data_IF_046934544255
#
_entry.id   IF_046934544255
#
_cell.length_a   1.000
_cell.length_b   1.000
_cell.length_c   1.000
_cell.angle_alpha   90.00
_cell.angle_beta   90.00
_cell.angle_gamma   90.00
#
_symmetry.space_group_name_H-M   'P 1'
#
loop_
_entity.id
_entity.type
_entity.pdbx_description
1 polymer ?
#
# COMPACT_ATOMS: atom_id res chain seq x y z
N UNK A 1 -46.37 2.54 16.65
CA UNK A 1 -45.27 1.20 16.26
C UNK A 1 -44.79 1.41 14.63
N UNK A 2 -44.77 1.75 13.81
CA UNK A 2 -44.46 1.79 12.29
C UNK A 2 -43.04 2.76 11.92
N UNK A 3 -42.96 3.80 13.26
CA UNK A 3 -41.32 4.63 12.87
C UNK A 3 -40.38 3.46 13.44
N UNK A 4 -40.53 2.65 13.91
CA UNK A 4 -39.42 1.96 15.01
C UNK A 4 -39.17 0.90 13.93
N UNK A 5 -40.46 0.39 13.18
CA UNK A 5 -39.89 -0.59 11.98
C UNK A 5 -39.39 -0.29 10.84
N UNK A 6 -39.74 1.20 11.01
CA UNK A 6 -38.82 1.52 9.62
C UNK A 6 -37.28 2.11 10.04
N UNK A 7 -37.11 2.45 10.80
CA UNK A 7 -35.71 2.67 11.23
C UNK A 7 -35.21 1.36 11.58
N UNK A 8 -35.33 0.15 12.27
CA UNK A 8 -34.72 -0.88 12.27
C UNK A 8 -34.68 -1.36 10.83
N UNK A 9 -35.73 -0.97 9.81
CA UNK A 9 -35.78 -1.65 8.59
C UNK A 9 -34.65 -0.56 7.65
N UNK A 10 -34.31 0.47 7.62
CA UNK A 10 -33.21 1.25 7.25
C UNK A 10 -31.89 0.74 7.95
N UNK A 11 -31.71 0.09 9.08
CA UNK A 11 -30.55 0.00 9.29
C UNK A 11 -29.77 -0.99 8.68
N UNK A 12 -30.85 -2.36 9.25
CA UNK A 12 -30.84 -3.62 8.06
C UNK A 12 -30.24 -3.37 6.75
N UNK A 13 -31.10 -2.95 5.87
CA UNK A 13 -31.29 -2.49 4.55
C UNK A 13 -29.90 -1.60 4.16
N UNK A 14 -29.50 -0.95 4.72
CA UNK A 14 -28.43 0.35 4.37
C UNK A 14 -26.93 -1.01 5.05
N UNK A 15 -26.98 -1.52 6.38
CA UNK A 15 -25.58 -2.32 6.38
C UNK A 15 -25.78 -3.72 5.40
N UNK A 16 -26.57 -4.44 4.79
CA UNK A 16 -26.72 -5.17 4.05
C UNK A 16 -26.78 -4.77 2.69
N UNK A 17 -26.48 -3.66 2.59
CA UNK A 17 -25.62 -2.64 0.92
C UNK A 17 -24.68 -2.11 1.07
N UNK A 18 -23.99 -2.09 2.42
CA UNK A 18 -22.68 -1.94 2.80
C UNK A 18 -21.60 -3.25 2.89
N UNK A 19 -22.34 -4.28 3.23
CA UNK A 19 -22.13 -5.74 3.08
C UNK A 19 -21.69 -6.27 1.55
N UNK A 20 -22.45 -5.42 0.75
CA UNK A 20 -22.73 -6.19 -0.28
C UNK A 20 -21.64 -5.44 -1.03
N UNK A 21 -21.46 -4.29 -1.15
CA UNK A 21 -20.87 -3.31 -1.66
C UNK A 21 -19.66 -2.82 -1.33
N UNK A 22 -18.79 -3.65 0.01
CA UNK A 22 -17.78 -3.17 0.80
C UNK A 22 -16.64 -3.18 -0.89
N UNK A 23 -16.28 -4.05 -1.68
CA UNK A 23 -15.53 -4.40 -2.51
C UNK A 23 -14.97 -3.02 -3.45
N UNK A 24 -16.16 -2.51 -3.48
CA UNK A 24 -16.53 -1.52 -4.61
C UNK A 24 -15.68 0.09 -3.66
N UNK A 25 -16.04 -0.23 -2.17
CA UNK A 25 -15.89 0.68 -1.40
C UNK A 25 -14.31 1.14 -0.76
N UNK A 26 -13.68 -0.33 -1.12
CA UNK A 26 -12.13 -0.45 -0.82
C UNK A 26 -11.08 -0.75 -1.57
N UNK A 27 -11.96 -1.11 -3.27
CA UNK A 27 -10.86 -0.97 -4.31
C UNK A 27 -11.75 -0.11 -5.35
N UNK A 28 -11.03 0.92 -5.27
CA UNK A 28 -11.81 2.13 -6.48
C UNK A 28 -10.86 1.70 -7.82
N UNK A 29 -11.76 0.66 -8.67
CA UNK A 29 -10.75 0.30 -9.57
C UNK A 29 -10.45 1.46 -10.71
N UNK A 30 -9.45 1.62 -11.51
CA UNK A 30 -8.88 2.40 -12.20
C UNK A 30 -8.82 1.27 -13.79
N UNK A 31 -8.67 3.18 -15.07
CA UNK A 31 -8.28 2.43 -16.34
C UNK A 31 -6.68 1.59 -16.45
N UNK A 32 -6.40 1.86 -17.49
CA UNK A 32 -4.90 1.41 -17.83
C UNK A 32 -4.38 3.45 -17.84
N UNK A 33 -3.40 3.76 -17.22
CA UNK A 33 -2.70 4.91 -17.27
C UNK A 33 -2.01 4.90 -18.85
N UNK A 34 -1.54 6.17 -18.76
CA UNK A 34 -0.93 6.77 -20.17
C UNK A 34 0.41 5.32 -20.20
N UNK A 35 1.57 6.10 -21.02
CA UNK A 35 2.63 5.79 -20.96
C UNK A 35 3.66 6.40 -19.51
N UNK A 36 4.70 5.56 -19.09
CA UNK A 36 5.47 6.33 -18.34
C UNK A 36 6.28 7.70 -18.64
N UNK A 37 7.12 7.74 -20.05
CA UNK A 37 7.06 9.17 -20.53
C UNK A 37 5.93 10.13 -20.08
N UNK A 38 4.82 9.62 -20.47
CA UNK A 38 3.71 10.80 -20.22
C UNK A 38 3.68 11.35 -19.03
N UNK A 39 3.94 11.03 -17.99
CA UNK A 39 4.58 11.53 -16.68
C UNK A 39 5.55 11.48 -16.53
N UNK A 40 6.73 12.12 -17.32
CA UNK A 40 8.12 12.32 -16.70
C UNK A 40 8.69 11.32 -16.88
N UNK A 41 8.67 9.83 -16.67
CA UNK A 41 9.96 8.74 -16.38
C UNK A 41 10.34 8.09 -17.22
N UNK A 42 10.93 9.03 -17.75
CA UNK A 42 11.94 8.86 -18.97
C UNK A 42 12.79 7.54 -18.15
N UNK A 43 12.73 6.39 -19.50
CA UNK A 43 13.90 5.52 -19.38
C UNK A 43 13.02 4.35 -18.24
N UNK A 44 11.50 5.06 -18.12
CA UNK A 44 10.51 3.37 -17.41
C UNK A 44 10.26 2.75 -18.19
N UNK A 45 10.17 1.55 -17.68
CA UNK A 45 9.97 0.53 -18.75
C UNK A 45 8.32 0.00 -18.56
N UNK A 46 7.21 -0.23 -18.96
CA UNK A 46 6.34 -1.03 -18.96
C UNK A 46 6.47 -2.62 -19.05
N UNK A 47 5.89 -3.29 -17.91
CA UNK A 47 6.25 -4.36 -17.96
C UNK A 47 4.97 -5.40 -17.24
N UNK A 48 5.15 -6.38 -17.18
CA UNK A 48 4.12 -7.60 -17.47
C UNK A 48 4.12 -8.55 -16.74
N UNK A 49 3.72 -8.57 -15.31
CA UNK A 49 4.21 -9.43 -14.52
C UNK A 49 2.87 -10.80 -14.27
N UNK A 50 3.29 -11.98 -14.58
CA UNK A 50 2.42 -12.98 -14.38
C UNK A 50 1.78 -13.16 -12.70
N UNK A 51 0.66 -13.58 -12.26
CA UNK A 51 0.66 -14.13 -11.03
C UNK A 51 0.34 -15.54 -11.15
N UNK A 52 0.36 -16.14 -9.97
CA UNK A 52 0.05 -17.51 -9.64
C UNK A 52 -0.94 -18.09 -10.37
N UNK A 53 -1.94 -17.06 -10.35
CA UNK A 53 -3.43 -17.92 -10.60
C UNK A 53 -3.78 -16.88 -12.27
N UNK A 54 -2.41 -16.44 -12.90
CA UNK A 54 -2.75 -16.42 -14.36
C UNK A 54 -3.27 -15.02 -14.67
N UNK A 55 -3.08 -14.21 -13.95
CA UNK A 55 -3.68 -12.49 -14.01
C UNK A 55 -2.43 -11.77 -14.19
N UNK A 56 -2.45 -11.09 -15.87
CA UNK A 56 -1.07 -10.11 -15.97
C UNK A 56 -1.40 -9.00 -14.90
N UNK A 57 -0.35 -8.39 -14.48
CA UNK A 57 -0.53 -7.35 -13.96
C UNK A 57 0.42 -5.92 -14.67
N UNK A 58 0.17 -5.26 -14.93
CA UNK A 58 1.13 -3.99 -15.62
C UNK A 58 1.80 -3.26 -14.48
N UNK A 59 3.20 -3.81 -14.60
CA UNK A 59 4.04 -2.56 -13.84
C UNK A 59 5.12 -1.81 -14.74
N UNK A 60 5.36 -0.85 -14.04
CA UNK A 60 6.49 0.25 -14.49
C UNK A 60 7.97 -0.47 -13.65
N UNK A 61 8.85 -0.49 -14.48
CA UNK A 61 10.07 -0.65 -14.10
C UNK A 61 11.47 0.21 -14.35
N UNK A 62 12.23 0.94 -13.27
CA UNK A 62 12.75 1.98 -13.48
C UNK A 62 14.48 1.33 -13.01
N UNK A 63 15.46 0.95 -14.06
CA UNK A 63 17.30 0.30 -13.59
C UNK A 63 17.70 1.36 -13.09
N UNK A 64 17.53 2.32 -11.69
CA UNK A 64 18.66 3.07 -11.51
C UNK A 64 20.14 3.05 -11.47
N UNK A 65 20.52 3.63 -10.33
CA UNK A 65 22.30 3.44 -9.75
C UNK A 65 22.38 1.36 -9.67
N UNK A 66 23.16 0.65 -10.09
CA UNK A 66 23.29 -0.64 -9.73
C UNK A 66 23.99 -0.47 -8.45
N UNK A 67 24.42 0.38 -7.80
CA UNK A 67 25.62 0.18 -6.31
C UNK A 67 23.91 0.81 -5.38
N UNK A 68 22.73 1.42 -5.70
CA UNK A 68 21.73 1.14 -4.99
C UNK A 68 20.38 0.46 -4.74
N UNK A 69 19.66 0.69 -3.84
CA UNK A 69 18.46 -0.64 -3.79
C UNK A 69 17.78 -0.63 -4.75
N UNK A 70 16.81 -1.33 -4.96
CA UNK A 70 15.54 -1.49 -5.33
C UNK A 70 13.93 -1.09 -4.59
N UNK A 71 13.28 0.02 -4.70
CA UNK A 71 12.13 0.30 -4.13
C UNK A 71 11.31 0.02 -4.91
N UNK A 72 10.43 -1.18 -4.34
CA UNK A 72 8.95 -1.67 -4.54
C UNK A 72 7.91 -1.53 -4.15
N UNK A 73 6.99 -0.73 -5.18
CA UNK A 73 6.61 0.54 -4.24
C UNK A 73 4.97 -0.39 -4.73
N UNK A 74 3.90 -0.62 -3.36
CA UNK A 74 2.85 -1.04 -3.72
C UNK A 74 1.53 0.26 -2.79
N UNK A 75 0.87 0.51 -4.36
CA UNK A 75 -0.43 1.63 -4.24
C UNK A 75 -1.13 1.75 -3.58
N UNK A 76 -1.46 2.51 -3.03
CA UNK A 76 -3.09 3.02 -2.23
C UNK A 76 -4.72 2.34 -3.21
N UNK A 77 -5.40 2.44 -2.57
CA UNK A 77 -7.35 2.05 -3.19
C UNK A 77 -7.32 3.03 -4.22
N UNK A 78 -7.13 4.13 -4.67
CA UNK A 78 -7.33 5.07 -5.74
C UNK A 78 -6.53 5.34 -6.90
N UNK A 79 -7.18 5.41 -8.38
CA UNK A 79 -6.11 5.77 -9.15
C UNK A 79 -5.32 4.67 -9.67
N UNK A 80 -4.45 5.12 -11.04
CA UNK A 80 -4.02 4.05 -11.23
C UNK A 80 -2.10 4.30 -10.98
N UNK A 81 -1.23 3.31 -11.46
CA UNK A 81 -0.08 3.88 -11.14
C UNK A 81 0.78 5.15 -11.83
N UNK A 82 0.10 5.83 -12.59
CA UNK A 82 0.25 7.02 -13.60
C UNK A 82 0.26 8.16 -12.37
N UNK A 83 -0.51 7.95 -11.55
CA UNK A 83 -1.01 9.11 -10.75
C UNK A 83 0.10 8.98 -9.52
N UNK A 84 1.39 7.92 -8.94
CA UNK A 84 2.00 8.08 -8.45
C UNK A 84 3.35 8.22 -9.15
N UNK A 85 3.47 8.50 -10.38
CA UNK A 85 4.40 8.76 -11.25
C UNK A 85 5.49 10.13 -11.04
N UNK A 86 5.27 11.27 -10.45
CA UNK A 86 5.13 12.42 -9.62
C UNK A 86 6.15 11.67 -8.17
N UNK A 87 5.90 10.75 -7.38
CA UNK A 87 6.54 9.79 -6.43
C UNK A 87 7.93 9.14 -6.88
N UNK A 88 7.19 8.38 -7.71
CA UNK A 88 8.19 7.22 -8.41
C UNK A 88 10.03 8.24 -8.78
N UNK A 89 9.32 9.33 -9.37
CA UNK A 89 10.09 10.20 -10.04
C UNK A 89 11.33 10.65 -9.02
N UNK A 90 11.09 11.40 -7.76
CA UNK A 90 11.84 11.25 -6.79
C UNK A 90 12.72 10.64 -6.45
N UNK A 91 12.55 9.32 -6.21
CA UNK A 91 13.39 7.90 -6.06
C UNK A 91 14.33 7.36 -7.39
N UNK A 92 13.86 7.86 -8.29
CA UNK A 92 14.53 7.75 -9.48
C UNK A 92 15.49 8.59 -9.65
N UNK A 93 14.91 10.06 -9.15
CA UNK A 93 16.09 11.06 -9.71
C UNK A 93 17.29 10.74 -8.38
N UNK A 94 16.76 10.26 -7.30
CA UNK A 94 17.97 9.71 -5.79
C UNK A 94 18.87 9.01 -6.66
N UNK A 95 18.53 8.10 -7.90
CA UNK A 95 19.44 6.94 -8.35
C UNK A 95 19.02 5.61 -7.97
N UNK A 96 17.82 5.66 -7.13
CA UNK A 96 16.70 4.29 -7.15
C UNK A 96 16.55 3.24 -8.06
N UNK A 97 16.74 1.90 -8.34
CA UNK A 97 15.86 1.47 -8.93
C UNK A 97 14.50 1.28 -8.64
N UNK A 98 13.35 1.55 -9.62
CA UNK A 98 12.02 1.54 -8.88
C UNK A 98 11.05 0.26 -9.49
N UNK A 99 10.20 -0.34 -8.80
CA UNK A 99 9.01 -0.88 -9.50
C UNK A 99 8.18 -0.46 -8.73
N UNK A 100 6.55 0.12 -9.90
CA UNK A 100 5.77 -0.10 -9.09
C UNK A 100 4.57 -0.60 -9.34
N UNK A 101 3.89 -1.49 -8.93
CA UNK A 101 2.88 -2.15 -9.54
C UNK A 101 1.29 -2.21 -9.28
N UNK A 102 0.37 -2.28 -10.89
CA UNK A 102 -0.63 -1.99 -10.18
C UNK A 102 -1.89 -3.27 -10.03
N UNK A 103 -2.44 -3.17 -9.57
CA UNK A 103 -2.92 -4.26 -8.72
C UNK A 103 -4.36 -4.54 -9.85
N UNK A 104 -4.35 -5.64 -9.76
CA UNK A 104 -5.67 -6.86 -10.13
C UNK A 104 -6.78 -5.65 -9.90
N UNK A 105 -7.76 -5.60 -10.91
CA UNK A 105 -9.04 -4.45 -11.06
C UNK A 105 -8.02 -2.91 -11.29
N UNK A 106 -7.29 -2.46 -11.15
CA UNK A 106 -6.35 -1.17 -10.85
C UNK A 106 -5.80 -1.17 -12.64
N UNK A 107 -5.28 -0.02 -12.35
CA UNK A 107 -4.50 0.18 -14.20
C UNK A 107 -4.66 -0.18 -15.28
N UNK A 108 -5.96 -0.80 -15.41
CA UNK A 108 -6.51 -1.73 -16.80
C UNK A 108 -6.32 -2.85 -16.34
N UNK A 109 -5.65 -3.32 -15.08
CA UNK A 109 -5.93 -5.12 -15.38
C UNK A 109 -6.72 -5.59 -14.68
N UNK A 110 -6.92 -6.73 -15.25
CA UNK A 110 -7.99 -7.85 -15.44
C UNK A 110 -8.06 -8.75 -13.87
N UNK A 111 -9.26 -8.71 -13.41
CA UNK A 111 -9.41 -9.72 -12.50
C UNK A 111 -10.33 -8.32 -11.34
N UNK A 112 -10.41 -9.72 -10.10
CA UNK A 112 -11.41 -8.62 -8.56
C UNK A 112 -10.62 -8.58 -7.84
N UNK A 113 -10.61 -7.12 -7.35
CA UNK A 113 -9.13 -7.13 -6.02
C UNK A 113 -10.10 -7.80 -4.44
N UNK A 114 -9.16 -8.46 -3.86
CA UNK A 114 -9.64 -8.58 -2.31
C UNK A 114 -8.15 -8.80 -1.82
N UNK A 115 -8.51 -8.94 -0.71
CA UNK A 115 -7.28 -9.21 0.71
C UNK A 115 -6.59 -10.26 -0.04
N UNK A 116 -6.68 -11.37 -0.07
CA UNK A 116 -5.99 -12.59 -0.63
C UNK A 116 -5.44 -12.53 -1.82
N UNK A 117 -6.45 -12.17 -2.83
CA UNK A 117 -6.13 -11.69 -4.29
C UNK A 117 -4.64 -10.49 -4.43
N UNK A 118 -4.43 -9.51 -3.54
CA UNK A 118 -3.74 -8.70 -3.30
C UNK A 118 -2.54 -9.44 -2.74
N UNK A 119 -2.07 -10.17 -2.01
CA UNK A 119 -1.51 -10.98 -1.35
C UNK A 119 -0.84 -11.94 -2.37
N UNK A 120 -1.65 -12.02 -3.43
CA UNK A 120 -1.15 -12.72 -4.77
C UNK A 120 -0.09 -12.10 -5.59
N UNK A 121 -0.71 -10.78 -5.83
CA UNK A 121 0.08 -9.81 -6.69
C UNK A 121 0.87 -9.46 -6.35
N UNK A 122 1.11 -9.03 -4.66
CA UNK A 122 2.41 -8.51 -4.06
C UNK A 122 3.45 -9.59 -4.06
N UNK A 123 3.27 -10.98 -3.81
CA UNK A 123 4.25 -12.11 -4.05
C UNK A 123 4.53 -12.53 -5.66
N UNK A 124 3.55 -12.38 -6.47
CA UNK A 124 3.97 -12.07 -8.00
C UNK A 124 5.15 -11.34 -8.10
N UNK A 125 5.13 -9.88 -8.01
CA UNK A 125 6.07 -8.77 -7.79
C UNK A 125 7.19 -9.14 -7.51
N UNK A 126 7.48 -9.88 -6.21
CA UNK A 126 8.78 -10.17 -5.57
C UNK A 126 9.20 -11.31 -6.38
N UNK A 127 8.53 -12.34 -6.65
CA UNK A 127 9.33 -13.50 -7.30
C UNK A 127 9.73 -12.30 -9.10
N UNK A 128 8.41 -12.18 -9.74
CA UNK A 128 9.01 -11.01 -10.78
C UNK A 128 10.74 -10.23 -11.00
N UNK A 129 11.15 -9.47 -9.69
CA UNK A 129 12.21 -9.27 -9.13
C UNK A 129 13.30 -10.28 -8.95
N UNK A 130 13.26 -11.15 -7.95
CA UNK A 130 14.30 -12.22 -7.87
C UNK A 130 14.45 -12.58 -9.31
N UNK A 131 13.64 -13.10 -10.47
CA UNK A 131 13.91 -13.98 -11.55
C UNK A 131 14.75 -13.14 -12.33
N UNK A 132 14.05 -11.82 -12.65
CA UNK A 132 14.05 -10.59 -13.59
C UNK A 132 15.27 -9.76 -13.45
N UNK A 133 15.89 -9.51 -11.81
CA UNK A 133 17.08 -9.00 -12.07
C UNK A 133 17.90 -9.47 -11.07
N UNK A 134 18.93 -8.57 -10.96
CA UNK A 134 20.24 -8.84 -9.91
C UNK A 134 19.72 -8.85 -8.35
N UNK A 135 18.53 -8.06 -7.83
CA UNK A 135 18.30 -7.79 -6.84
C UNK A 135 18.37 -9.02 -6.09
N UNK A 136 18.55 -8.77 -4.52
CA UNK A 136 17.85 -10.06 -3.94
C UNK A 136 16.87 -9.79 -2.44
N UNK A 137 16.01 -10.51 -2.17
CA UNK A 137 15.44 -9.85 -1.03
C UNK A 137 15.87 -8.92 0.10
N UNK A 138 17.04 -8.86 0.18
CA UNK A 138 17.83 -7.79 1.28
C UNK A 138 18.35 -6.37 0.69
N UNK A 139 18.45 -6.60 -0.59
CA UNK A 139 17.77 -5.26 -1.46
C UNK A 139 17.09 -4.45 -2.05
N UNK A 140 15.62 -5.00 -1.21
CA UNK A 140 14.46 -4.40 -1.70
C UNK A 140 14.03 -3.60 -0.49
N UNK A 141 13.91 -2.37 -0.80
CA UNK A 141 12.80 -1.49 0.04
C UNK A 141 11.39 -1.84 -0.07
N UNK A 142 10.72 -2.74 0.77
CA UNK A 142 9.41 -2.89 0.59
C UNK A 142 7.96 -1.40 1.02
N UNK A 143 7.65 -0.84 0.23
CA UNK A 143 7.58 0.32 -0.04
C UNK A 143 5.60 0.01 0.28
N UNK A 144 4.99 0.43 1.33
CA UNK A 144 3.21 0.35 1.17
C UNK A 144 2.71 1.82 1.13
N UNK A 145 1.67 1.94 0.67
CA UNK A 145 0.90 3.30 0.65
C UNK A 145 -0.59 3.07 0.95
N UNK A 146 -0.92 3.67 2.31
CA UNK A 146 -2.41 2.94 2.44
C UNK A 146 -2.27 1.98 2.53
N UNK A 147 -3.20 1.49 1.92
CA UNK A 147 -4.34 -0.06 1.06
C UNK A 147 -2.95 -0.98 1.01
N UNK A 148 -1.61 -0.38 0.49
CA UNK A 148 -0.79 -0.90 -0.19
C UNK A 148 0.32 -1.68 0.84
N UNK A 149 -0.11 -1.03 2.23
CA UNK A 149 0.38 -1.05 3.88
C UNK A 149 -0.04 -2.39 4.07
N UNK A 150 -0.95 -3.02 3.79
CA UNK A 150 -1.60 -4.46 4.38
C UNK A 150 -0.96 -5.69 3.11
N UNK A 151 -0.69 -5.61 2.21
CA UNK A 151 0.43 -6.45 1.30
C UNK A 151 1.60 -5.93 2.30
N UNK A 152 2.30 -4.86 2.21
CA UNK A 152 3.90 -4.60 2.41
C UNK A 152 3.80 -5.63 4.01
N UNK A 153 2.93 -5.28 4.78
CA UNK A 153 3.17 -5.93 6.46
C UNK A 153 2.96 -7.50 5.82
N UNK A 154 1.95 -8.10 4.46
CA UNK A 154 1.66 -9.54 4.75
C UNK A 154 2.85 -10.14 4.20
N UNK A 155 4.03 -9.61 3.22
CA UNK A 155 5.22 -9.72 2.83
C UNK A 155 6.37 -10.06 3.68
N UNK A 156 6.27 -8.74 4.22
CA UNK A 156 7.25 -8.68 5.69
C UNK A 156 6.94 -10.43 6.88
N UNK A 157 5.97 -10.84 6.61
CA UNK A 157 5.84 -12.00 7.33
C UNK A 157 6.72 -13.68 6.82
N UNK A 158 6.80 -13.06 5.37
CA UNK A 158 7.81 -13.95 4.43
C UNK A 158 9.27 -13.74 3.82
N UNK A 159 9.45 -12.78 3.73
CA UNK A 159 10.77 -12.13 3.71
C UNK A 159 10.72 -10.89 4.65
N UNK A 160 12.60 -10.80 4.42
CA UNK A 160 13.45 -10.13 5.55
C UNK A 160 14.31 -9.15 4.20
N UNK A 161 13.16 -7.76 3.99
CA UNK A 161 13.70 -7.00 2.82
C UNK A 161 14.99 -5.81 3.76
N UNK A 162 15.23 -5.33 2.94
CA UNK A 162 16.34 -4.53 3.51
C UNK A 162 15.62 -3.27 4.44
N UNK A 163 14.19 -2.73 4.05
CA UNK A 163 13.56 -2.57 5.02
C UNK A 163 12.16 -2.06 4.66
N UNK A 164 11.06 -2.17 5.37
CA UNK A 164 9.85 -1.70 5.47
C UNK A 164 9.32 -0.22 5.58
N UNK A 165 8.88 0.73 4.28
CA UNK A 165 8.25 1.83 4.39
C UNK A 165 6.45 1.54 4.51
N UNK A 166 6.04 1.97 5.50
CA UNK A 166 4.70 2.38 5.49
C UNK A 166 4.02 3.61 5.45
N UNK A 167 3.38 4.02 4.50
CA UNK A 167 2.98 5.46 3.99
C UNK A 167 1.61 5.46 4.54
N UNK A 168 1.11 6.48 5.66
CA UNK A 168 -0.69 5.94 6.12
C UNK A 168 -1.18 4.99 6.25
N UNK A 169 -0.49 4.17 7.21
CA UNK A 169 -0.80 2.55 7.65
C UNK A 169 -1.75 2.64 8.60
N UNK A 170 -2.83 1.54 8.32
CA UNK A 170 -4.52 1.21 8.98
C UNK A 170 -3.72 -0.30 10.02
N UNK A 171 -4.26 0.05 11.19
CA UNK A 171 -4.42 -0.91 12.03
C UNK A 171 -5.46 -2.26 11.17
N UNK A 172 -6.22 -2.30 10.99
CA UNK A 172 -7.10 -3.16 9.81
C UNK A 172 -8.26 -1.90 9.50
N UNK A 173 -8.41 -2.49 8.26
CA UNK A 173 -9.44 -1.90 7.11
C UNK A 173 -10.82 -2.18 8.22
N UNK A 174 -11.31 -3.18 8.97
CA UNK A 174 -12.44 -2.97 9.80
C UNK A 174 -11.85 -2.07 11.17
N UNK A 175 -11.25 -1.47 11.20
CA UNK A 175 -10.88 -0.55 12.84
C UNK A 175 -10.78 0.70 11.47
N UNK A 176 -10.41 1.10 10.47
CA UNK A 176 -10.91 2.00 9.94
C UNK A 176 -12.43 2.58 9.25
N UNK A 177 -12.81 0.92 9.13
CA UNK A 177 -14.60 1.18 8.52
C UNK A 177 -15.10 1.58 10.30
N UNK A 178 -14.52 0.96 11.50
CA UNK A 178 -15.27 1.15 12.68
C UNK A 178 -15.50 2.82 12.82
N UNK A 179 -14.44 3.18 12.62
CA UNK A 179 -14.25 4.92 12.84
C UNK A 179 -15.08 5.54 11.94
N UNK A 180 -15.48 5.49 10.41
CA UNK A 180 -16.26 5.52 9.53
C UNK A 180 -18.07 5.44 9.98
N UNK A 181 -17.85 3.95 10.49
CA UNK A 181 -19.35 3.93 10.49
C UNK A 181 -19.41 3.19 11.74
N UNK A 182 -19.60 4.00 12.53
CA UNK A 182 -19.46 3.52 14.17
C UNK A 182 -20.87 2.98 14.44
N UNK A 183 -21.92 3.16 13.34
CA UNK A 183 -23.15 2.01 14.28
C UNK A 183 -23.07 0.74 13.84
N UNK A 184 -22.62 0.22 12.71
CA UNK A 184 -22.34 -1.21 12.39
C UNK A 184 -21.24 -1.80 12.73
N UNK A 185 -21.23 -2.83 13.08
CA UNK A 185 -20.41 -4.27 13.35
C UNK A 185 -19.23 -4.38 12.83
N UNK A 186 -18.93 -3.17 12.37
CA UNK A 186 -17.79 -3.78 11.14
C UNK A 186 -16.72 -4.99 11.56
N UNK A 187 -16.19 -5.17 12.58
CA UNK A 187 -15.25 -5.91 12.69
C UNK A 187 -15.28 -7.55 12.38
N UNK A 188 -16.61 -7.38 12.61
CA UNK A 188 -17.62 -8.92 11.79
C UNK A 188 -17.95 -8.82 10.22
N UNK A 189 -18.25 -7.44 9.77
CA UNK A 189 -18.81 -7.31 8.57
C UNK A 189 -17.68 -7.28 7.22
N UNK A 190 -16.35 -6.50 8.31
CA UNK A 190 -15.84 -6.55 6.66
C UNK A 190 -14.93 -7.55 6.24
N UNK A 191 -14.99 -8.26 5.11
CA UNK A 191 -14.50 -9.55 4.49
C UNK A 191 -12.88 -9.62 3.93
N UNK A 192 -12.92 -8.09 3.66
CA UNK A 192 -11.37 -7.97 3.89
C UNK A 192 -10.35 -7.07 4.43
N UNK A 193 -9.59 -7.37 5.47
CA UNK A 193 -9.48 -6.86 6.70
C UNK A 193 -7.95 -6.40 6.73
N UNK A 194 -7.36 -6.60 5.73
CA UNK A 194 -5.63 -6.51 5.97
C UNK A 194 -5.62 -6.44 7.33
N UNK A 195 -5.42 -6.76 8.33
CA UNK A 195 -4.96 -7.00 9.89
C UNK A 195 -3.71 -6.98 10.19
N UNK A 196 -3.13 -5.64 9.95
CA UNK A 196 -2.10 -5.02 10.17
C UNK A 196 -1.22 -5.23 11.70
N UNK A 197 -2.03 -4.87 12.68
CA UNK A 197 -1.76 -4.80 13.90
C UNK A 197 -1.85 -5.93 14.74
N UNK A 198 -2.13 -7.37 13.89
CA UNK A 198 -1.85 -8.60 14.67
C UNK A 198 -0.81 -9.14 13.73
N UNK A 199 -0.19 -8.23 12.54
CA UNK A 199 1.07 -9.18 12.30
C UNK A 199 2.32 -8.02 12.34
N UNK A 200 2.26 -6.88 13.26
CA UNK A 200 3.70 -5.79 12.90
C UNK A 200 4.37 -6.21 13.61
N UNK A 201 4.05 -6.93 14.97
CA UNK A 201 5.29 -7.72 15.52
C UNK A 201 6.23 -8.47 15.05
N UNK A 202 5.38 -9.27 14.28
CA UNK A 202 6.11 -10.37 13.15
C UNK A 202 7.09 -9.93 12.09
N UNK A 203 6.82 -8.86 12.07
CA UNK A 203 7.68 -8.66 10.80
C UNK A 203 9.14 -8.57 11.00
N UNK A 204 9.66 -8.52 9.86
CA UNK A 204 11.65 -9.42 10.18
C UNK A 204 12.29 -8.25 9.56
N UNK A 205 11.77 -7.20 8.93
CA UNK A 205 12.88 -6.03 8.49
C UNK A 205 12.71 -4.78 9.16
N UNK A 206 13.89 -3.87 9.83
CA UNK A 206 13.73 -2.46 9.84
C UNK A 206 12.52 -1.65 9.05
N UNK A 207 11.73 -0.94 9.83
CA UNK A 207 10.67 -0.17 9.89
C UNK A 207 10.67 1.00 10.00
N UNK A 208 10.31 1.78 9.24
CA UNK A 208 9.78 3.44 8.75
C UNK A 208 8.47 3.29 8.49
N UNK A 209 7.56 4.52 9.70
CA UNK A 209 6.37 4.40 9.08
C UNK A 209 6.12 5.95 9.44
N UNK A 210 5.43 6.38 7.98
CA UNK A 210 5.06 7.90 7.60
C UNK A 210 3.71 8.00 8.04
N UNK A 211 3.47 9.13 8.37
CA UNK A 211 1.84 9.80 8.27
C UNK A 211 1.58 11.04 8.78
N UNK A 212 0.64 11.67 8.40
CA UNK A 212 -0.05 12.79 8.74
C UNK A 212 -0.81 12.56 10.00
N UNK A 213 -0.22 13.87 10.90
CA UNK A 213 -1.28 13.75 12.25
C UNK A 213 -2.70 14.51 11.67
N UNK A 214 -3.26 15.43 10.60
CA UNK A 214 -4.31 15.72 10.26
C UNK A 214 -4.62 14.76 9.08
N UNK A 215 -4.45 13.30 9.33
CA UNK A 215 -5.18 12.30 8.04
C UNK A 215 -6.95 12.19 8.17
N UNK A 216 -7.65 12.33 7.73
CA UNK A 216 -8.71 12.38 7.97
C UNK A 216 -9.44 10.89 7.11
N UNK A 217 -8.69 9.86 6.34
CA UNK A 217 -8.65 9.00 5.86
C UNK A 217 -8.31 7.84 6.56
N UNK A 218 -7.61 8.03 6.98
CA UNK A 218 -6.59 6.84 8.24
C UNK A 218 -6.20 7.77 8.91
N UNK A 219 -7.11 7.77 10.25
CA UNK A 219 -6.85 8.41 11.35
C UNK A 219 -5.59 8.31 11.66
N UNK A 220 -4.35 9.16 12.34
CA UNK A 220 -3.71 9.15 12.80
C UNK A 220 -2.72 8.26 14.14
N UNK A 221 -3.88 7.72 15.03
CA UNK A 221 -4.03 6.75 16.30
C UNK A 221 -3.51 5.17 15.39
N UNK A 222 -2.93 5.13 14.07
CA UNK A 222 -3.70 3.85 13.47
C UNK A 222 -2.06 3.63 13.76
N UNK A 223 -0.93 4.53 13.18
CA UNK A 223 0.65 4.80 12.90
C UNK A 223 0.36 4.72 13.84
N UNK A 224 -0.04 5.12 15.09
CA UNK A 224 0.59 5.40 16.34
C UNK A 224 0.90 4.09 17.12
N UNK A 225 -0.69 3.00 17.03
CA UNK A 225 -0.50 1.69 17.47
C UNK A 225 0.43 0.66 16.62
N UNK A 226 0.56 1.00 15.29
CA UNK A 226 1.49 0.20 14.67
C UNK A 226 2.59 0.40 15.14
N UNK A 227 3.36 1.49 15.29
CA UNK A 227 4.98 1.87 15.40
C UNK A 227 5.07 1.57 17.38
N UNK A 228 4.07 1.39 18.07
CA UNK A 228 4.20 1.09 19.49
C UNK A 228 4.16 -0.51 19.42
N UNK A 229 3.01 -1.58 18.64
CA UNK A 229 3.69 -2.63 18.69
C UNK A 229 4.76 -3.32 17.79
N UNK A 230 5.42 -2.27 16.92
CA UNK A 230 6.52 -3.15 16.01
C UNK A 230 7.86 -3.31 16.95
N UNK A 231 8.46 -4.14 17.03
CA UNK A 231 9.29 -4.71 17.56
C UNK A 231 10.76 -4.73 17.33
N UNK A 232 10.89 -5.04 15.93
CA UNK A 232 12.39 -4.84 15.20
C UNK A 232 12.69 -2.84 14.72
N UNK A 233 14.08 -2.93 14.84
CA UNK A 233 14.18 -1.73 14.73
C UNK A 233 13.70 -0.63 13.78
N UNK A 234 13.08 0.48 14.04
CA UNK A 234 11.74 1.30 14.11
C UNK A 234 12.14 2.86 14.20
N UNK A 235 11.84 3.69 12.96
CA UNK A 235 11.31 5.17 13.09
C UNK A 235 10.50 5.30 12.61
N UNK A 236 9.75 6.37 12.69
CA UNK A 236 8.57 6.84 12.26
C UNK A 236 8.98 8.88 12.21
N UNK A 237 7.87 8.66 11.18
CA UNK A 237 8.00 10.69 10.60
C UNK A 237 6.59 10.90 10.84
N UNK A 238 5.70 11.38 11.80
CA UNK A 238 4.72 12.01 11.88
C UNK A 238 4.56 13.84 11.69
N UNK A 239 3.54 14.11 10.69
CA UNK A 239 3.85 15.29 10.21
C UNK A 239 2.42 16.31 10.78
N UNK A 240 2.68 16.95 11.73
CA UNK A 240 1.89 17.76 12.01
C UNK A 240 0.86 18.15 11.47
N UNK A 241 0.85 19.01 10.11
CA UNK A 241 -0.29 19.62 9.10
C UNK A 241 -0.67 18.91 8.23
N UNK A 242 0.46 17.50 7.66
CA UNK A 242 -0.07 16.70 6.81
C UNK A 242 -1.10 15.87 6.91
N UNK A 243 -2.01 15.82 5.56
CA UNK A 243 -3.24 14.85 5.29
C UNK A 243 -2.80 13.52 4.58
N UNK A 244 -3.78 12.49 4.12
CA UNK A 244 -3.62 11.67 3.73
C UNK A 244 -2.66 11.40 2.40
N UNK A 245 -3.07 12.49 1.83
CA UNK A 245 -2.39 12.29 0.24
C UNK A 245 -1.22 13.19 -0.19
N UNK A 246 -1.15 14.12 0.61
CA UNK A 246 -0.10 15.50 0.73
C UNK A 246 0.89 15.56 1.21
N UNK A 247 2.27 13.92 1.96
CA UNK A 247 2.98 13.57 2.62
C UNK A 247 4.05 13.85 1.47
N UNK A 248 3.86 14.14 0.16
CA UNK A 248 5.30 14.39 -0.10
C UNK A 248 5.77 15.88 -0.56
N UNK A 249 4.60 16.44 0.01
CA UNK A 249 4.77 18.25 -0.31
C UNK A 249 5.77 18.56 0.82
N UNK A 250 5.81 17.59 2.12
CA UNK A 250 6.82 17.84 2.94
C UNK A 250 8.25 16.65 2.99
N UNK A 251 8.47 16.54 1.64
CA UNK A 251 9.62 16.01 1.53
C UNK A 251 9.82 14.61 2.30
N UNK A 252 8.92 13.94 2.21
CA UNK A 252 8.81 12.32 3.20
C UNK A 252 10.41 11.46 2.51
N UNK A 253 10.34 12.01 1.00
CA UNK A 253 10.92 11.04 -0.19
C UNK A 253 12.60 10.87 0.78
N UNK A 254 12.65 11.94 1.44
CA UNK A 254 14.16 12.40 1.57
C UNK A 254 14.48 11.67 2.98
N UNK A 255 13.39 11.68 3.98
CA UNK A 255 13.35 10.79 5.16
C UNK A 255 13.51 8.94 5.05
N UNK A 256 12.51 8.62 3.60
CA UNK A 256 12.60 7.11 3.53
C UNK A 256 13.94 6.94 2.55
N UNK A 257 14.70 7.84 2.10
CA UNK A 257 16.22 7.70 1.42
C UNK A 257 17.19 7.89 2.24
N UNK A 258 17.19 8.72 2.97
CA UNK A 258 18.10 8.56 4.31
C UNK A 258 18.25 7.71 5.37
N UNK A 259 16.48 6.99 5.87
CA UNK A 259 16.66 5.76 6.16
C UNK A 259 16.67 4.71 5.77
N UNK A 260 16.55 4.66 4.20
CA UNK A 260 17.52 3.37 3.12
C UNK A 260 18.79 3.26 3.29
N UNK A 261 19.35 4.23 3.09
CA UNK A 261 20.87 4.56 3.15
C UNK A 261 21.71 3.91 3.99
N UNK A 262 21.50 4.61 5.40
CA UNK A 262 22.01 3.98 6.87
C UNK A 262 21.87 2.56 6.80
N UNK A 263 21.43 1.53 5.90
CA UNK A 263 21.25 0.08 6.31
C UNK A 263 21.61 -0.30 5.10
N UNK A 264 21.80 0.07 4.10
CA UNK A 264 22.26 -0.02 2.87
C UNK A 264 23.98 -0.16 2.87
N UNK A 265 24.52 -1.04 2.66
CA UNK A 265 25.92 -1.38 2.79
C UNK A 265 26.83 -1.76 1.96
#
# INVERSE_FOLDING_TARGET
>A
MNYIFLIVFLYIFFGFLLYIFQRKIIFNKSAKPKSPESYGLDNTNEILIKTQDQITLLAWFFKGNPDKPLLVYFHGNSFDIGERAYRIKRYNDAGLSTLIVGWRGFSGNHGNPSETNLYLDGNATINWVLENTKFKIKDIINYGESLGTGVAVQLNLKYKFLCTVLEAPFTSIADVATYRYKIYPTKYLVKDKFDNLSKIDKIKSPLLIVSGKNDEVVPHIHSKLLIEKAINPKESLFIDEAMHNNLYDYGIEKTVINFTLKLWK
#
